data_IF_346603961828
#
_entry.id   IF_346603961828
#
_cell.length_a   1.000
_cell.length_b   1.000
_cell.length_c   1.000
_cell.angle_alpha   90.00
_cell.angle_beta   90.00
_cell.angle_gamma   90.00
#
_symmetry.space_group_name_H-M   'P 1'
#
loop_
_entity.id
_entity.type
_entity.pdbx_description
1 polymer ?
#
# COMPACT_ATOMS: atom_id res chain seq x y z
N UNK A 1 10.81 -10.72 13.01
CA UNK A 1 11.86 -10.25 11.66
C UNK A 1 10.97 -9.79 10.67
N UNK A 2 10.25 -8.63 10.53
CA UNK A 2 8.98 -8.20 9.92
C UNK A 2 8.87 -6.85 9.66
N UNK A 3 8.97 -5.85 8.60
CA UNK A 3 8.70 -4.48 8.56
C UNK A 3 7.63 -4.57 7.67
N UNK A 4 6.84 -3.65 7.72
CA UNK A 4 5.32 -3.08 7.71
C UNK A 4 5.65 -1.99 6.99
N UNK A 5 5.38 -1.49 5.32
CA UNK A 5 5.56 -0.31 4.55
C UNK A 5 3.99 0.26 4.87
N UNK A 6 3.82 1.19 4.86
CA UNK A 6 2.69 1.62 4.79
C UNK A 6 2.74 3.29 4.53
N UNK A 7 2.06 3.03 2.63
CA UNK A 7 2.17 4.76 2.20
C UNK A 7 0.80 5.11 2.68
N UNK A 8 0.68 5.94 3.22
CA UNK A 8 -0.52 7.18 3.55
C UNK A 8 -1.01 8.13 2.64
N UNK A 9 -2.14 8.21 1.92
CA UNK A 9 -2.89 9.30 0.94
C UNK A 9 -3.86 9.68 1.83
N UNK A 10 -3.73 11.28 1.95
CA UNK A 10 -4.92 11.54 2.75
C UNK A 10 -5.60 12.98 1.45
N UNK A 11 -5.35 12.26 0.39
CA UNK A 11 -6.10 13.02 -0.65
C UNK A 11 -7.93 13.18 -1.11
N UNK A 12 -8.37 14.04 -1.54
CA UNK A 12 -10.21 14.22 -1.56
C UNK A 12 -10.80 13.19 -2.60
N UNK A 13 -9.54 12.67 -3.31
CA UNK A 13 -10.12 11.80 -4.40
C UNK A 13 -10.04 10.24 -3.93
N UNK A 14 -10.50 9.22 -4.23
CA UNK A 14 -9.61 7.90 -4.73
C UNK A 14 -8.54 7.86 -5.50
N UNK A 15 -7.50 6.74 -4.94
CA UNK A 15 -6.48 6.51 -5.21
C UNK A 15 -6.57 5.34 -6.12
N UNK A 16 -5.88 5.67 -7.78
CA UNK A 16 -6.11 5.11 -9.08
C UNK A 16 -4.81 4.05 -9.02
N UNK A 17 -4.88 3.19 -10.01
CA UNK A 17 -3.56 2.14 -10.53
C UNK A 17 -2.38 2.88 -10.13
N UNK A 18 -2.19 3.71 -10.82
CA UNK A 18 -0.52 4.50 -11.27
C UNK A 18 -0.32 4.88 -9.34
N UNK A 19 -0.80 5.52 -8.61
CA UNK A 19 -0.60 5.64 -7.28
C UNK A 19 0.02 4.02 -6.73
N UNK A 20 -0.99 2.94 -6.74
CA UNK A 20 -0.46 1.84 -6.24
C UNK A 20 0.70 0.95 -7.28
N UNK A 21 0.99 1.27 -8.57
CA UNK A 21 2.05 0.92 -9.36
C UNK A 21 3.22 1.86 -8.40
N UNK A 22 3.35 3.18 -8.12
CA UNK A 22 4.26 4.13 -7.53
C UNK A 22 4.64 3.07 -6.15
N UNK A 23 3.76 2.80 -5.72
CA UNK A 23 3.68 1.96 -4.10
C UNK A 23 4.71 0.77 -4.54
N UNK A 24 4.08 -0.26 -5.51
CA UNK A 24 4.84 -1.20 -5.73
C UNK A 24 6.60 -1.52 -5.72
N UNK A 25 6.58 -0.20 -6.92
CA UNK A 25 8.41 -0.13 -7.05
C UNK A 25 9.02 0.05 -5.77
N UNK A 26 8.29 0.55 -4.85
CA UNK A 26 8.85 1.15 -3.64
C UNK A 26 9.12 -0.06 -2.87
N UNK A 27 7.96 -0.75 -2.68
CA UNK A 27 8.08 -2.17 -1.63
C UNK A 27 9.30 -2.88 -2.51
N UNK A 28 9.46 -2.91 -4.13
CA UNK A 28 10.60 -3.99 -4.87
C UNK A 28 11.93 -3.11 -4.35
N UNK A 29 12.64 -2.41 -3.91
CA UNK A 29 13.42 -1.48 -3.75
C UNK A 29 13.58 -1.95 -2.48
N UNK A 30 12.63 -2.02 -1.35
CA UNK A 30 13.24 -1.86 -0.12
C UNK A 30 13.17 -3.27 0.36
N UNK A 31 12.60 -4.50 -0.47
CA UNK A 31 12.53 -6.02 -0.89
C UNK A 31 14.05 -6.13 -0.50
N UNK A 32 14.46 -5.66 -2.00
CA UNK A 32 16.12 -5.48 -2.07
C UNK A 32 17.03 -5.67 -1.33
N UNK A 33 17.09 -4.46 -0.64
CA UNK A 33 17.50 -3.78 0.58
C UNK A 33 17.54 -4.41 1.65
N UNK A 34 16.38 -5.30 1.94
CA UNK A 34 16.00 -5.83 3.63
C UNK A 34 15.94 -7.57 3.18
N UNK A 35 16.92 -8.10 2.40
CA UNK A 35 16.59 -9.63 2.29
C UNK A 35 16.35 -10.55 3.62
N UNK A 36 16.80 -9.78 4.52
CA UNK A 36 16.55 -10.56 5.84
C UNK A 36 15.13 -10.51 6.45
N UNK A 37 14.42 -9.89 6.28
CA UNK A 37 12.99 -9.35 6.49
C UNK A 37 12.09 -9.57 5.77
N UNK A 38 10.82 -9.86 6.67
CA UNK A 38 9.62 -9.98 5.43
C UNK A 38 9.01 -8.91 5.51
N UNK A 39 8.76 -8.75 4.29
CA UNK A 39 8.14 -6.73 4.28
C UNK A 39 6.64 -7.33 4.01
N UNK A 40 5.89 -6.42 5.22
CA UNK A 40 4.14 -6.42 4.56
C UNK A 40 3.62 -5.09 4.09
N UNK A 41 3.34 -5.22 2.94
CA UNK A 41 3.03 -3.72 2.10
C UNK A 41 1.42 -3.45 2.93
N UNK A 42 1.16 -2.09 3.12
CA UNK A 42 -0.31 -1.69 3.41
C UNK A 42 -0.17 -0.61 2.92
N UNK A 43 -1.90 -0.02 2.74
CA UNK A 43 -1.95 1.15 1.92
C UNK A 43 -3.22 1.37 2.49
N UNK A 44 -2.94 3.14 3.06
CA UNK A 44 -3.97 4.06 3.74
C UNK A 44 -4.50 5.18 2.79
N UNK A 45 -5.92 4.60 2.01
CA UNK A 45 -6.23 5.91 1.26
C UNK A 45 -7.90 6.42 1.92
N UNK A 46 -7.78 7.69 2.40
CA UNK A 46 -8.77 8.39 3.15
C UNK A 46 -10.01 8.10 2.52
N UNK A 47 -9.99 8.46 1.02
CA UNK A 47 -11.06 8.85 0.26
C UNK A 47 -11.35 7.49 -1.07
N UNK A 48 -10.47 6.10 -0.20
CA UNK A 48 -11.14 5.10 -0.64
C UNK A 48 -10.41 4.90 -2.26
N UNK A 49 -10.27 3.96 -2.77
CA UNK A 49 -9.43 3.34 -3.85
C UNK A 49 -10.67 3.25 -5.01
N UNK A 50 -10.24 3.35 -6.45
CA UNK A 50 -10.80 3.13 -7.23
C UNK A 50 -11.13 1.13 -7.98
N UNK A 51 -11.92 0.75 -8.69
CA UNK A 51 -12.67 -0.69 -8.46
C UNK A 51 -10.77 -1.27 -9.18
N UNK A 52 -10.30 -0.61 -9.49
CA UNK A 52 -8.93 -1.03 -10.42
C UNK A 52 -7.73 -1.06 -9.72
N UNK A 53 -7.61 -0.33 -8.51
CA UNK A 53 -6.91 0.32 -7.30
C UNK A 53 -7.11 -1.12 -6.40
N UNK A 54 -8.13 -1.13 -6.26
CA UNK A 54 -8.47 -2.12 -5.14
C UNK A 54 -7.94 -3.75 -5.90
N UNK A 55 -8.23 -4.11 -7.16
CA UNK A 55 -7.97 -5.00 -7.91
C UNK A 55 -6.49 -5.35 -7.52
N UNK A 56 -5.80 -4.29 -8.39
CA UNK A 56 -4.02 -4.54 -7.82
C UNK A 56 -3.76 -4.61 -6.94
N UNK A 57 -4.16 -4.12 -5.90
CA UNK A 57 -3.90 -4.29 -4.61
C UNK A 57 -4.15 -5.24 -4.12
N UNK A 58 -5.08 -6.53 -4.12
CA UNK A 58 -5.49 -7.73 -3.77
C UNK A 58 -4.56 -8.90 -4.84
N UNK A 59 -4.41 -8.42 -6.13
CA UNK A 59 -3.23 -9.29 -6.81
C UNK A 59 -1.93 -8.59 -6.34
N UNK A 60 -1.46 -8.24 -5.85
CA UNK A 60 -0.09 -7.63 -5.26
C UNK A 60 0.18 -8.04 -3.79
N UNK A 61 -1.13 -8.54 -3.09
CA UNK A 61 -1.22 -8.75 -1.55
C UNK A 61 -0.51 -7.72 -0.32
N UNK A 62 -1.36 -6.31 -0.99
CA UNK A 62 -1.43 -5.50 -0.24
C UNK A 62 -2.33 -5.33 0.39
N UNK A 63 -2.29 -4.72 1.83
CA UNK A 63 -3.06 -4.49 2.92
C UNK A 63 -3.51 -3.58 2.52
N UNK A 64 -5.03 -3.01 2.55
CA UNK A 64 -5.78 -1.68 2.28
C UNK A 64 -6.68 -1.15 3.68
N UNK A 65 -6.94 -0.08 4.10
CA UNK A 65 -7.64 0.19 4.79
C UNK A 65 -8.43 1.90 3.84
N UNK A 66 -9.34 2.38 4.66
CA UNK A 66 -9.65 4.04 4.44
C UNK A 66 -9.61 4.31 5.48
N UNK A 67 -9.76 4.07 6.70
CA UNK A 67 -9.50 4.75 8.50
C UNK A 67 -8.80 3.76 8.59
N UNK A 68 -7.87 4.84 10.05
CA UNK A 68 -7.20 4.30 11.15
C UNK A 68 -7.65 5.11 12.34
N UNK A 69 -7.85 4.01 13.20
CA UNK A 69 -9.04 4.65 14.30
C UNK A 69 -7.64 4.61 15.40
N UNK A 70 -7.58 4.74 16.80
CA UNK A 70 -6.68 4.75 17.90
C UNK A 70 -7.61 5.06 18.94
N UNK A 71 -8.10 4.12 19.69
CA UNK A 71 -9.07 3.96 21.56
C UNK A 71 -8.11 4.69 21.95
#
# INVERSE_FOLDING_TARGET
NTLVLIEVKKWKQKVGVQVIRDFWEKIEVYTKLNKDKKILPAFLSVSGFSAHAKKMCKESHIGMAETIAYL
#
